data_IF_377501880006
#
_entry.id   IF_377501880006
#
_cell.length_a   1.000
_cell.length_b   1.000
_cell.length_c   1.000
_cell.angle_alpha   90.00
_cell.angle_beta   90.00
_cell.angle_gamma   90.00
#
_symmetry.space_group_name_H-M   'P 1'
#
loop_
_entity.id
_entity.type
_entity.pdbx_description
1 polymer ?
#
# COMPACT_ATOMS: atom_id res chain seq x y z
N UNK A 1 16.11 40.21 47.11
CA UNK A 1 16.29 39.07 46.50
C UNK A 1 14.72 38.90 45.76
N UNK A 2 15.12 38.63 44.45
CA UNK A 2 14.04 37.22 43.85
C UNK A 2 13.58 37.69 42.68
N UNK A 3 14.37 37.55 41.31
CA UNK A 3 14.00 37.69 39.64
C UNK A 3 12.93 36.41 39.62
N UNK A 4 11.41 36.96 39.01
CA UNK A 4 11.32 35.59 38.40
C UNK A 4 10.67 35.91 36.99
N UNK A 5 11.02 35.63 35.98
CA UNK A 5 10.59 35.57 34.64
C UNK A 5 9.93 34.52 34.16
N UNK A 6 8.42 34.42 33.76
CA UNK A 6 7.95 33.40 33.04
C UNK A 6 7.66 33.46 31.69
N UNK A 7 8.79 32.37 31.39
CA UNK A 7 8.13 32.74 29.52
C UNK A 7 7.71 31.52 29.36
N UNK A 8 6.36 32.08 28.92
CA UNK A 8 5.82 30.26 28.69
C UNK A 8 5.99 29.87 27.02
N UNK A 9 6.76 29.57 26.76
CA UNK A 9 7.08 29.01 25.32
C UNK A 9 5.70 27.69 25.16
N UNK A 10 4.88 28.06 24.54
CA UNK A 10 3.92 26.21 23.71
C UNK A 10 4.70 25.84 22.62
N UNK A 11 5.03 25.18 22.75
CA UNK A 11 5.90 24.66 21.30
C UNK A 11 4.76 24.05 20.46
N UNK A 12 4.47 24.55 19.52
CA UNK A 12 3.58 24.15 18.48
C UNK A 12 4.51 22.49 17.51
N UNK A 13 3.83 21.47 18.24
CA UNK A 13 4.50 20.42 18.12
C UNK A 13 3.53 19.92 16.24
N UNK A 14 4.14 20.45 15.38
CA UNK A 14 3.84 20.08 14.10
C UNK A 14 4.65 18.72 13.79
N UNK A 15 3.80 17.62 13.79
CA UNK A 15 3.62 16.38 13.35
C UNK A 15 4.00 16.53 12.09
N UNK A 16 5.39 16.08 11.97
CA UNK A 16 5.72 15.76 10.58
C UNK A 16 5.02 14.69 10.00
N UNK A 17 4.09 14.62 9.18
CA UNK A 17 3.69 13.53 8.51
C UNK A 17 4.75 13.25 6.96
N UNK A 18 5.09 12.07 7.88
CA UNK A 18 6.34 11.51 6.77
C UNK A 18 5.72 10.93 5.12
N UNK A 19 6.41 11.66 4.34
CA UNK A 19 6.17 11.18 2.94
C UNK A 19 6.24 9.92 3.02
N UNK A 20 5.14 9.23 1.83
CA UNK A 20 5.06 8.14 1.29
C UNK A 20 6.41 7.76 1.17
N UNK A 21 6.95 8.17 0.14
CA UNK A 21 8.23 7.70 -0.58
C UNK A 21 9.46 8.11 0.26
N UNK A 22 9.00 8.53 1.79
CA UNK A 22 10.52 9.12 2.65
C UNK A 22 10.11 7.87 3.60
N UNK A 23 9.19 7.48 3.94
CA UNK A 23 8.49 5.69 4.49
C UNK A 23 9.29 4.90 4.01
N UNK A 24 8.95 4.53 2.47
CA UNK A 24 9.50 3.46 1.71
C UNK A 24 10.72 3.61 1.65
N UNK A 25 11.73 4.59 1.33
CA UNK A 25 13.07 4.96 1.45
C UNK A 25 13.84 4.41 2.59
N UNK A 26 13.04 4.03 4.09
CA UNK A 26 13.33 3.64 5.48
C UNK A 26 13.72 2.09 5.49
N UNK A 27 12.88 1.20 4.49
CA UNK A 27 12.49 0.05 4.47
C UNK A 27 13.70 -0.46 3.10
N UNK A 28 14.39 -1.19 3.20
CA UNK A 28 15.42 -1.72 2.15
C UNK A 28 14.41 -2.87 1.00
N UNK A 29 13.35 -3.76 2.04
CA UNK A 29 13.37 -4.80 1.37
C UNK A 29 11.58 -4.33 0.33
N UNK A 30 11.97 -2.83 0.44
CA UNK A 30 10.78 -2.52 -0.48
C UNK A 30 11.35 -1.42 -1.69
N UNK A 31 12.96 -1.74 -1.64
CA UNK A 31 13.27 -0.55 -2.76
C UNK A 31 12.92 -0.59 -3.93
N UNK A 32 12.60 -2.26 -4.16
CA UNK A 32 12.38 -2.13 -5.98
C UNK A 32 10.95 -1.42 -6.61
N UNK A 33 10.31 -1.50 -4.93
CA UNK A 33 8.70 -0.65 -5.52
C UNK A 33 8.85 0.67 -5.42
N UNK A 34 9.66 1.41 -4.64
CA UNK A 34 10.02 2.47 -4.91
C UNK A 34 11.19 3.36 -6.05
N UNK A 35 11.88 2.17 -6.74
CA UNK A 35 12.40 2.84 -7.82
C UNK A 35 10.83 2.22 -8.83
N UNK A 36 9.92 1.75 -8.93
CA UNK A 36 8.52 1.52 -9.24
C UNK A 36 7.87 2.77 -9.28
N UNK A 37 7.45 3.79 -8.27
CA UNK A 37 6.51 4.51 -8.44
C UNK A 37 7.27 5.72 -8.51
N UNK A 38 8.30 5.72 -8.74
CA UNK A 38 9.11 6.75 -9.39
C UNK A 38 9.02 7.04 -10.72
N UNK A 39 8.80 5.80 -11.93
CA UNK A 39 7.96 5.66 -12.72
C UNK A 39 6.79 5.99 -13.06
N UNK A 40 6.10 6.06 -11.86
CA UNK A 40 4.49 6.42 -12.18
C UNK A 40 4.44 7.39 -10.75
N UNK A 41 4.51 8.72 -11.50
CA UNK A 41 3.96 10.09 -10.56
C UNK A 41 2.81 10.38 -10.52
N UNK A 42 1.97 10.00 -11.15
CA UNK A 42 0.44 10.32 -11.39
C UNK A 42 0.22 9.48 -10.10
N UNK A 43 0.94 8.26 -10.33
CA UNK A 43 -0.01 7.76 -8.73
C UNK A 43 0.97 8.01 -7.42
N UNK A 44 1.69 8.02 -7.55
CA UNK A 44 2.27 8.90 -6.10
C UNK A 44 1.70 10.22 -5.69
N UNK A 45 1.43 11.13 -7.08
CA UNK A 45 0.52 12.51 -6.72
C UNK A 45 -1.43 11.62 -5.98
N UNK A 46 -1.58 11.00 -6.52
CA UNK A 46 -2.93 10.33 -5.93
C UNK A 46 -2.82 9.52 -4.78
N UNK A 47 -1.69 8.65 -4.17
CA UNK A 47 -1.50 8.14 -2.69
C UNK A 47 -1.19 9.14 -1.67
N UNK A 48 -0.16 10.82 -2.47
CA UNK A 48 -0.24 11.40 -1.35
C UNK A 48 -1.13 12.09 -1.28
N UNK A 49 -2.30 12.25 -2.06
CA UNK A 49 -3.57 12.99 -1.75
C UNK A 49 -4.51 12.48 -1.07
N UNK A 50 -4.46 10.68 -0.90
CA UNK A 50 -5.48 10.16 -0.79
C UNK A 50 -5.34 9.91 1.01
N UNK A 51 -6.59 10.30 1.67
CA UNK A 51 -6.25 10.03 2.98
C UNK A 51 -6.79 8.49 3.28
N UNK A 52 -6.09 8.41 4.93
CA UNK A 52 -6.98 6.92 5.56
C UNK A 52 -7.29 5.95 4.62
N UNK A 53 -5.96 5.58 3.83
CA UNK A 53 -6.04 4.70 2.58
C UNK A 53 -4.54 3.30 3.52
N UNK A 54 -4.74 2.28 3.42
CA UNK A 54 -3.71 0.79 3.83
C UNK A 54 -3.23 0.39 2.41
N UNK A 55 -1.88 0.05 2.33
CA UNK A 55 -0.88 -0.06 1.14
C UNK A 55 0.02 -1.10 0.99
N UNK A 56 -0.31 -2.05 0.51
CA UNK A 56 0.10 -3.17 0.74
C UNK A 56 1.68 -3.18 -0.22
N UNK A 57 2.29 -3.08 0.82
CA UNK A 57 4.00 -2.58 -0.09
C UNK A 57 4.59 -4.25 -0.72
N UNK A 58 4.71 -4.61 -2.07
CA UNK A 58 4.86 -5.98 -2.12
C UNK A 58 6.67 -5.94 -1.67
N UNK A 59 7.58 -6.77 -1.30
CA UNK A 59 8.57 -6.95 -1.22
C UNK A 59 9.72 -7.22 -2.81
N UNK A 60 10.70 -7.02 -2.29
CA UNK A 60 11.89 -7.51 -4.12
C UNK A 60 11.51 -8.02 -4.28
N UNK A 61 11.57 -9.23 -3.46
CA UNK A 61 11.14 -10.78 -4.06
C UNK A 61 10.12 -10.93 -4.53
N UNK A 62 8.49 -10.46 -4.36
CA UNK A 62 7.47 -10.32 -4.70
C UNK A 62 7.65 -9.62 -6.04
N UNK A 63 8.43 -8.51 -6.36
CA UNK A 63 8.57 -8.06 -7.46
C UNK A 63 9.04 -8.95 -8.33
N UNK A 64 10.56 -9.41 -7.76
CA UNK A 64 11.11 -10.01 -8.60
C UNK A 64 10.71 -11.26 -8.99
N UNK A 65 9.63 -12.13 -8.23
CA UNK A 65 8.98 -12.71 -8.64
C UNK A 65 7.73 -12.92 -9.78
N UNK A 66 7.56 -11.51 -9.97
CA UNK A 66 6.15 -10.96 -10.98
C UNK A 66 7.29 -10.82 -12.36
N UNK A 67 8.21 -10.28 -12.29
CA UNK A 67 9.08 -9.89 -13.35
C UNK A 67 9.91 -11.29 -14.12
N UNK A 68 9.92 -12.32 -13.01
CA UNK A 68 10.70 -13.48 -13.72
C UNK A 68 9.92 -14.12 -14.24
N UNK A 69 8.20 -14.12 -13.99
CA UNK A 69 7.17 -15.00 -14.92
C UNK A 69 7.18 -14.15 -16.62
N UNK A 70 7.57 -15.42 -17.00
CA UNK A 70 7.59 -14.43 -18.41
C UNK A 70 6.04 -14.52 -18.97
N UNK A 71 4.95 -14.73 -18.47
CA UNK A 71 3.63 -14.63 -18.96
C UNK A 71 3.02 -12.76 -18.47
N UNK A 72 3.56 -12.46 -17.01
CA UNK A 72 3.39 -11.36 -16.27
C UNK A 72 4.54 -10.25 -17.00
N UNK A 73 5.63 -11.19 -17.54
CA UNK A 73 6.36 -9.69 -18.40
C UNK A 73 5.65 -9.44 -19.53
N UNK A 74 5.45 -10.63 -20.59
CA UNK A 74 4.42 -10.53 -21.68
C UNK A 74 3.60 -9.25 -21.78
N UNK A 75 2.61 -9.26 -20.23
CA UNK A 75 1.70 -8.93 -20.27
C UNK A 75 1.92 -7.37 -19.85
N UNK A 76 2.17 -6.83 -19.09
CA UNK A 76 3.25 -5.82 -18.93
C UNK A 76 3.89 -5.07 -19.53
N UNK A 77 4.65 -5.42 -20.93
CA UNK A 77 5.10 -5.40 -21.69
C UNK A 77 3.45 -4.55 -22.74
N UNK A 78 2.74 -5.80 -23.38
CA UNK A 78 1.78 -5.38 -23.85
C UNK A 78 0.93 -3.97 -23.55
N UNK A 79 0.85 -4.10 -22.24
CA UNK A 79 -0.20 -3.33 -21.62
C UNK A 79 0.41 -2.12 -20.28
N UNK A 80 0.87 -0.75 -21.06
CA UNK A 80 1.30 0.15 -20.21
C UNK A 80 0.28 0.49 -18.93
N UNK A 81 -1.19 0.44 -19.02
CA UNK A 81 -1.77 0.32 -17.99
C UNK A 81 -2.03 -0.43 -16.99
N UNK A 82 -1.45 -1.57 -17.21
CA UNK A 82 -1.12 -2.51 -16.40
C UNK A 82 -0.57 -2.40 -15.04
N UNK A 83 0.21 -1.72 -15.07
CA UNK A 83 1.23 -1.41 -13.68
C UNK A 83 0.35 -0.69 -12.51
N UNK A 84 -0.17 0.72 -13.36
CA UNK A 84 -0.96 1.02 -12.73
C UNK A 84 -1.77 0.52 -12.12
N UNK A 85 -2.68 -0.22 -12.64
CA UNK A 85 -3.92 -0.89 -12.28
C UNK A 85 -3.14 -2.20 -10.99
N UNK A 86 -2.31 -2.53 -11.43
CA UNK A 86 -2.05 -3.30 -10.20
C UNK A 86 -1.44 -3.02 -9.34
N UNK A 87 -0.94 -1.46 -8.91
CA UNK A 87 -0.23 -0.66 -7.89
C UNK A 87 -1.72 -0.19 -7.37
N UNK A 88 -2.51 0.26 -7.82
CA UNK A 88 -3.41 0.70 -7.33
C UNK A 88 -5.06 -0.54 -6.58
N UNK A 89 -4.75 -1.62 -7.10
CA UNK A 89 -4.93 -2.75 -6.63
C UNK A 89 -4.37 -3.19 -4.97
N UNK A 90 -3.15 -2.71 -4.46
CA UNK A 90 -2.28 -3.02 -3.89
C UNK A 90 -2.81 -2.20 -2.92
N UNK A 91 -3.78 -1.07 -3.17
CA UNK A 91 -3.57 0.35 -2.31
C UNK A 91 -5.57 0.20 -1.71
N UNK A 92 -5.95 -0.20 -0.60
CA UNK A 92 -7.16 -0.38 -0.20
C UNK A 92 -7.75 0.92 0.51
N UNK A 93 -8.98 1.15 0.37
CA UNK A 93 -9.73 2.23 0.52
C UNK A 93 -10.01 1.69 2.35
N UNK A 94 -9.63 2.38 2.87
CA UNK A 94 -9.73 2.72 4.79
C UNK A 94 -8.19 2.17 4.87
N UNK A 95 -8.61 2.55 6.39
CA UNK A 95 -7.05 2.48 7.76
C UNK A 95 -7.30 1.07 8.34
N UNK A 96 -6.37 -0.14 7.88
CA UNK A 96 -6.98 -1.07 8.81
C UNK A 96 -5.00 -1.28 9.10
N UNK A 97 -5.17 -1.52 10.01
CA UNK A 97 -4.60 -2.24 11.13
C UNK A 97 -4.40 -3.67 11.45
N UNK A 98 -2.57 -4.13 11.20
CA UNK A 98 -2.92 -5.82 11.81
C UNK A 98 -4.08 -6.64 12.51
N UNK A 99 -4.28 -5.60 13.48
CA UNK A 99 -5.12 -6.04 15.07
C UNK A 99 -7.08 -5.64 14.71
N UNK A 100 -6.76 -5.18 13.57
CA UNK A 100 -8.25 -4.99 12.58
C UNK A 100 -8.78 -6.90 11.88
N UNK A 101 -7.81 -7.35 11.77
CA UNK A 101 -8.07 -8.48 10.95
C UNK A 101 -7.97 -9.86 12.36
N UNK A 102 -9.60 -10.72 11.96
CA UNK A 102 -9.56 -11.60 12.94
C UNK A 102 -9.67 -13.09 12.19
N UNK A 103 -9.64 -14.14 12.27
CA UNK A 103 -10.02 -15.02 11.72
C UNK A 103 -11.33 -15.10 10.68
N UNK A 104 -11.96 -14.51 11.36
CA UNK A 104 -13.54 -14.12 9.91
C UNK A 104 -12.57 -13.30 8.94
N UNK A 105 -13.50 -13.83 7.60
CA UNK A 105 -12.94 -13.08 6.49
C UNK A 105 -13.38 -11.59 6.01
N UNK A 106 -12.36 -10.27 5.51
CA UNK A 106 -12.92 -9.69 5.49
C UNK A 106 -13.11 -8.99 3.98
N UNK A 107 -13.61 -8.42 3.29
CA UNK A 107 -13.35 -8.39 2.08
C UNK A 107 -12.94 -6.57 2.31
N UNK A 108 -12.48 -5.76 1.40
CA UNK A 108 -11.85 -4.76 1.59
C UNK A 108 -11.77 -4.00 -0.07
N UNK A 109 -12.49 -2.80 -0.12
CA UNK A 109 -12.37 -2.39 -0.74
C UNK A 109 -11.17 -2.05 -1.60
N UNK A 110 -10.36 -2.05 -3.06
CA UNK A 110 -9.24 -1.36 -3.05
C UNK A 110 -9.64 0.01 -4.04
N UNK A 111 -8.76 0.65 -4.55
CA UNK A 111 -8.57 1.84 -5.85
C UNK A 111 -8.73 1.27 -6.69
N UNK A 112 -8.18 -0.05 -7.66
CA UNK A 112 -8.92 -0.50 -8.50
C UNK A 112 -10.51 -0.75 -8.67
N UNK A 113 -10.81 0.54 -9.79
CA UNK A 113 -12.23 0.92 -9.75
C UNK A 113 -12.16 1.10 -11.41
N UNK A 114 -11.26 0.92 -12.22
CA UNK A 114 -11.66 0.73 -12.87
C UNK A 114 -11.76 -0.42 -13.96
N UNK A 115 -12.85 -0.48 -14.75
CA UNK A 115 -13.69 -1.30 -15.00
C UNK A 115 -12.85 -1.90 -16.48
N UNK A 116 -12.27 -1.58 -16.94
CA UNK A 116 -10.98 -2.94 -18.06
C UNK A 116 -10.80 -3.22 -17.45
N UNK A 117 -10.46 -3.40 -16.02
CA UNK A 117 -9.11 -4.24 -14.65
C UNK A 117 -10.43 -4.77 -13.81
N UNK A 118 -11.06 -4.05 -13.06
CA UNK A 118 -11.93 -4.47 -11.94
C UNK A 118 -13.31 -4.73 -12.60
N UNK A 119 -13.70 -5.72 -13.35
CA UNK A 119 -14.93 -6.57 -13.99
C UNK A 119 -16.36 -6.82 -12.96
N UNK A 120 -15.63 -5.73 -11.80
CA UNK A 120 -16.81 -6.82 -10.91
C UNK A 120 -17.52 -4.58 -10.18
N UNK A 121 -19.11 -4.69 -10.04
CA UNK A 121 -19.34 -3.32 -9.38
C UNK A 121 -19.11 -3.15 -8.58
N UNK A 122 -18.32 -2.05 -8.56
CA UNK A 122 -18.14 -1.63 -7.27
C UNK A 122 -16.42 -1.97 -7.35
N UNK A 123 -15.76 -2.20 -8.00
CA UNK A 123 -14.15 -2.52 -7.94
C UNK A 123 -14.20 -4.05 -7.23
N UNK A 124 -12.51 -4.08 -7.41
CA UNK A 124 -12.16 -5.07 -6.94
C UNK A 124 -11.41 -5.24 -5.53
N UNK A 125 -11.88 -6.39 -5.04
CA UNK A 125 -11.88 -6.34 -3.27
C UNK A 125 -10.91 -7.19 -3.13
N UNK A 126 -10.23 -7.16 -1.70
CA UNK A 126 -9.06 -8.17 -1.52
C UNK A 126 -9.53 -8.57 -0.25
N UNK A 127 -9.65 -10.03 -0.10
CA UNK A 127 -9.81 -10.73 1.25
C UNK A 127 -8.62 -11.08 2.05
N UNK A 128 -9.11 -10.05 3.25
CA UNK A 128 -7.77 -9.95 4.57
C UNK A 128 -8.37 -10.59 6.11
N UNK A 129 -7.67 -11.98 6.15
CA UNK A 129 -7.67 -12.50 7.67
C UNK A 129 -6.84 -12.85 8.58
N UNK A 130 -6.50 -12.83 9.71
CA UNK A 130 -5.43 -13.35 10.66
C UNK A 130 -5.52 -14.76 10.12
N UNK A 131 -4.08 -15.16 10.27
CA UNK A 131 -3.50 -16.12 10.16
C UNK A 131 -2.50 -16.77 11.42
N UNK A 132 -2.56 -16.75 12.00
CA UNK A 132 -1.85 -17.19 13.16
C UNK A 132 -1.85 -15.99 14.17
N UNK A 133 -0.51 -15.00 14.21
CA UNK A 133 0.65 -14.29 14.57
C UNK A 133 0.25 -12.70 13.30
N UNK A 134 -0.07 -13.40 12.07
CA UNK A 134 0.05 -12.44 10.56
C UNK A 134 -1.11 -12.32 10.48
N UNK A 135 -0.91 -11.12 9.19
CA UNK A 135 -2.31 -11.10 7.88
C UNK A 135 -2.23 -11.84 7.00
N UNK A 136 -3.30 -12.43 6.23
CA UNK A 136 -3.07 -12.97 4.61
C UNK A 136 -4.00 -12.28 4.01
N UNK A 137 -3.72 -11.81 2.59
CA UNK A 137 -4.56 -11.10 1.87
C UNK A 137 -4.48 -11.94 0.65
N UNK A 138 -6.06 -12.52 0.30
CA UNK A 138 -6.22 -13.61 -0.91
C UNK A 138 -6.87 -12.30 -2.04
N UNK A 139 -6.30 -12.76 -3.12
CA UNK A 139 -6.83 -11.99 -4.29
C UNK A 139 -7.99 -12.80 -4.93
N UNK A 140 -8.99 -11.91 -5.88
CA UNK A 140 -9.91 -12.57 -6.59
C UNK A 140 -9.55 -13.53 -7.38
N UNK A 141 -8.22 -14.23 -7.57
CA UNK A 141 -7.55 -15.29 -8.27
C UNK A 141 -6.92 -16.60 -7.44
N UNK A 142 -7.90 -15.83 -6.32
CA UNK A 142 -7.16 -17.22 -4.86
C UNK A 142 -5.99 -17.67 -4.82
N UNK A 143 -4.82 -16.42 -4.94
CA UNK A 143 -3.58 -16.27 -4.56
C UNK A 143 -3.54 -15.32 -3.27
N UNK A 144 -2.67 -16.18 -2.47
CA UNK A 144 -2.56 -15.62 -1.25
C UNK A 144 -1.36 -14.81 -0.96
N UNK A 145 -1.09 -13.84 -0.31
CA UNK A 145 0.32 -12.94 0.44
C UNK A 145 0.07 -12.46 1.84
N UNK A 146 1.45 -12.80 2.12
CA UNK A 146 1.36 -12.92 3.87
C UNK A 146 2.17 -11.37 3.93
N UNK A 147 1.73 -10.98 4.85
CA UNK A 147 2.38 -9.57 5.77
C UNK A 147 3.52 -10.00 6.61
N UNK A 148 4.91 -9.55 6.39
CA UNK A 148 5.76 -9.84 7.08
C UNK A 148 6.16 -8.71 7.71
N UNK A 149 5.51 -7.39 7.61
CA UNK A 149 5.87 -6.07 8.11
C UNK A 149 5.03 -5.79 8.12
N UNK A 150 4.37 -4.74 9.42
CA UNK A 150 3.43 -4.01 9.25
C UNK A 150 3.22 -2.58 10.12
#
# INVERSE_FOLDING_TARGET
>A
MKFTITVSALFAACAAAQSLTEVLSKHESVSALNNLLSTQPALVSTLGSAKNITILAPNNEAITALTSDSANAAAIQKDSGLVPAILSYHVINGTYRGDAFTKEAKFLPTLLTNATYAQVMGGQKVEGKAAGQTVEFKSGLQKMSKVTEA
#
